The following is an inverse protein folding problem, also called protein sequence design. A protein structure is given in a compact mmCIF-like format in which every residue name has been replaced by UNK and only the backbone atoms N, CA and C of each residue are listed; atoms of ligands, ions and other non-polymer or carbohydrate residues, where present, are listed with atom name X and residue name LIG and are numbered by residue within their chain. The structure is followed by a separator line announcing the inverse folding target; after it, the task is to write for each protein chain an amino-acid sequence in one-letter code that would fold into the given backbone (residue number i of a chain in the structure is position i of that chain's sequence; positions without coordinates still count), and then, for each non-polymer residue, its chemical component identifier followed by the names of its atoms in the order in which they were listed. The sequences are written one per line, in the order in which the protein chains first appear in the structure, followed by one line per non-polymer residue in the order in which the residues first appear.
data_IF_520664264480
#
_entry.id   IF_520664264480
#
_cell.length_a   1.000
_cell.length_b   1.000
_cell.length_c   1.000
_cell.angle_alpha   90.00
_cell.angle_beta   90.00
_cell.angle_gamma   90.00
#
_symmetry.space_group_name_H-M   'P 1'
#
loop_
_entity.id
_entity.type
_entity.pdbx_description
1 polymer ?
#
# COMPACT_ATOMS: atom_id res chain seq x y z
N UNK A 1 19.76 -0.96 8.97
CA UNK A 1 18.77 -0.82 9.79
C UNK A 1 18.12 0.66 8.55
N UNK A 2 18.95 1.71 9.16
CA UNK A 2 18.97 3.21 8.70
C UNK A 2 18.63 2.94 7.09
N UNK A 3 19.38 2.06 6.34
CA UNK A 3 19.72 1.45 5.16
C UNK A 3 18.01 0.80 4.37
N UNK A 4 17.53 -0.37 5.35
CA UNK A 4 15.87 0.00 4.72
C UNK A 4 14.98 0.62 5.14
N UNK A 5 15.11 1.43 5.80
CA UNK A 5 14.15 3.08 5.59
C UNK A 5 14.29 3.75 4.89
N UNK A 6 15.45 4.21 4.45
CA UNK A 6 16.07 5.34 3.10
C UNK A 6 15.20 4.08 1.51
N UNK A 7 15.67 3.26 1.86
CA UNK A 7 15.27 2.03 0.55
C UNK A 7 13.44 2.17 0.22
N UNK A 8 12.94 2.15 1.17
CA UNK A 8 11.36 2.79 0.83
C UNK A 8 11.04 3.79 1.25
N UNK A 9 11.43 5.00 1.84
CA UNK A 9 10.92 5.85 1.35
C UNK A 9 11.46 6.33 -0.41
N UNK A 10 12.34 6.22 -0.42
CA UNK A 10 12.50 6.41 -2.07
C UNK A 10 11.79 5.12 -3.35
N UNK A 11 11.11 4.63 -2.53
CA UNK A 11 10.37 3.69 -4.13
C UNK A 11 8.93 4.29 -3.46
N UNK A 12 8.60 5.11 -2.40
CA UNK A 12 7.20 5.11 -2.61
C UNK A 12 6.86 6.81 -2.81
N UNK A 13 7.74 7.53 -3.36
CA UNK A 13 8.46 8.81 -4.07
C UNK A 13 8.28 8.35 -6.00
N UNK A 14 8.46 7.27 -5.81
CA UNK A 14 9.08 6.49 -7.40
C UNK A 14 8.02 6.62 -8.61
N UNK A 15 6.82 6.62 -8.39
CA UNK A 15 5.98 6.19 -9.43
C UNK A 15 5.74 7.96 -10.14
N UNK A 16 4.66 8.24 -9.35
CA UNK A 16 4.66 9.94 -10.38
C UNK A 16 6.21 10.58 -10.97
N UNK A 17 7.41 10.45 -9.66
CA UNK A 17 8.88 11.23 -10.16
C UNK A 17 9.17 10.35 -11.52
N UNK A 18 8.85 9.21 -11.41
CA UNK A 18 9.58 8.35 -12.47
C UNK A 18 8.78 8.57 -13.50
N UNK A 19 7.38 8.77 -13.99
CA UNK A 19 6.61 8.82 -14.85
C UNK A 19 6.90 10.28 -15.19
N UNK A 20 6.88 11.66 -14.59
CA UNK A 20 7.34 13.19 -14.67
C UNK A 20 8.75 13.02 -15.42
N UNK A 21 9.52 12.23 -14.74
CA UNK A 21 10.83 12.19 -15.29
C UNK A 21 11.28 11.92 -16.45
N UNK A 22 10.51 10.84 -16.87
CA UNK A 22 10.31 9.59 -18.25
C UNK A 22 9.71 10.78 -19.22
N UNK A 23 8.52 11.59 -18.77
CA UNK A 23 8.21 12.52 -19.80
C UNK A 23 9.58 13.68 -19.94
N UNK A 24 9.51 14.44 -19.33
CA UNK A 24 10.88 14.89 -19.20
C UNK A 24 11.29 14.67 -19.76
N UNK A 25 12.63 13.97 -19.55
CA UNK A 25 13.37 13.52 -20.73
C UNK A 25 13.56 13.01 -22.20
N UNK A 26 12.65 12.28 -21.92
CA UNK A 26 12.21 11.42 -23.41
C UNK A 26 10.75 12.34 -24.45
N UNK A 27 10.43 13.03 -24.02
CA UNK A 27 9.36 13.94 -24.92
C UNK A 27 9.38 14.46 -26.29
N UNK A 28 10.92 14.90 -26.14
CA UNK A 28 11.56 15.39 -27.67
C UNK A 28 11.94 13.77 -28.32
N UNK A 29 11.79 12.97 -27.78
CA UNK A 29 12.56 11.81 -28.60
C UNK A 29 11.80 10.84 -29.69
N UNK A 30 12.01 10.71 -30.93
CA UNK A 30 11.17 10.17 -32.01
C UNK A 30 10.59 8.98 -31.34
N UNK A 31 9.04 8.80 -31.50
CA UNK A 31 8.38 7.64 -31.25
C UNK A 31 7.89 7.78 -29.70
N UNK A 32 8.14 8.74 -28.81
CA UNK A 32 7.68 8.99 -27.33
C UNK A 32 6.15 9.10 -27.45
N UNK A 33 5.77 8.50 -26.74
CA UNK A 33 4.06 8.86 -26.17
C UNK A 33 3.63 10.09 -26.35
N UNK A 34 2.89 10.84 -27.34
CA UNK A 34 2.40 12.43 -26.89
C UNK A 34 1.00 12.44 -25.95
N UNK A 35 1.43 13.43 -24.82
CA UNK A 35 0.00 13.64 -24.27
C UNK A 35 -1.39 13.84 -25.24
N UNK A 36 -2.14 13.22 -25.16
CA UNK A 36 -3.61 12.75 -26.13
C UNK A 36 -4.15 14.80 -25.81
N UNK A 37 -5.27 15.50 -27.03
CA UNK A 37 -5.28 16.11 -27.11
C UNK A 37 -6.35 16.21 -26.39
N UNK A 38 -7.51 15.07 -25.78
CA UNK A 38 -8.28 14.72 -24.68
C UNK A 38 -8.23 14.93 -23.47
N UNK A 39 -6.82 14.91 -22.72
CA UNK A 39 -6.03 14.98 -21.87
C UNK A 39 -5.84 16.15 -21.51
N UNK A 40 -5.99 16.94 -19.99
CA UNK A 40 -5.24 18.10 -19.65
C UNK A 40 -4.16 17.50 -19.12
N UNK A 41 -3.23 17.83 -18.52
CA UNK A 41 -1.98 18.06 -17.59
C UNK A 41 -2.49 17.89 -16.40
N UNK A 42 -3.36 18.89 -15.98
CA UNK A 42 -4.20 18.41 -14.66
C UNK A 42 -4.80 16.92 -14.38
N UNK A 43 -5.25 16.33 -15.25
CA UNK A 43 -5.65 15.14 -15.36
C UNK A 43 -4.77 13.78 -15.62
N UNK A 44 -3.65 14.65 -15.48
CA UNK A 44 -2.14 13.86 -15.57
C UNK A 44 -2.07 13.57 -13.96
N UNK A 45 -1.73 14.64 -13.60
CA UNK A 45 -1.10 14.95 -12.46
C UNK A 45 -2.15 14.45 -11.52
N UNK A 46 -3.42 14.54 -11.52
CA UNK A 46 -4.39 13.94 -10.85
C UNK A 46 -4.63 12.32 -10.77
N UNK A 47 -4.61 11.56 -11.71
CA UNK A 47 -4.36 10.58 -11.62
C UNK A 47 -2.58 9.70 -10.89
N UNK A 48 -1.64 10.53 -11.29
CA UNK A 48 -0.14 10.13 -10.48
C UNK A 48 -0.58 10.41 -9.36
N UNK A 49 -1.25 11.52 -8.79
CA UNK A 49 -1.28 11.48 -7.08
C UNK A 49 -2.38 10.63 -6.61
N UNK A 50 -3.50 10.03 -7.34
CA UNK A 50 -4.64 8.90 -6.89
C UNK A 50 -3.83 7.77 -7.10
N UNK A 51 -3.24 7.50 -7.78
CA UNK A 51 -2.18 6.30 -7.94
C UNK A 51 -1.46 6.16 -6.67
N UNK A 52 -0.59 7.29 -6.76
CA UNK A 52 0.41 7.16 -5.84
C UNK A 52 -0.70 6.84 -4.26
N UNK A 53 -1.31 7.88 -4.06
CA UNK A 53 -2.07 7.83 -2.63
C UNK A 53 -2.85 6.23 -2.71
N UNK A 54 -2.86 5.87 -3.71
CA UNK A 54 -3.78 4.14 -3.63
C UNK A 54 -2.48 3.79 -3.20
N UNK A 55 -1.02 3.78 -3.66
CA UNK A 55 0.14 2.71 -3.17
C UNK A 55 0.77 3.05 -1.98
N UNK A 56 0.40 4.18 -1.28
CA UNK A 56 0.51 4.85 0.13
C UNK A 56 -0.61 4.72 0.87
N UNK A 57 -1.26 3.47 0.38
CA UNK A 57 -2.31 3.53 1.53
C UNK A 57 -2.35 2.55 2.69
N UNK A 58 -1.34 1.81 2.19
CA UNK A 58 -0.50 0.64 3.17
C UNK A 58 -0.72 1.46 4.85
N UNK A 59 0.21 2.59 4.42
CA UNK A 59 1.00 3.02 5.56
C UNK A 59 2.06 2.66 5.76
N UNK A 60 2.77 3.92 6.44
CA UNK A 60 4.65 3.58 6.90
C UNK A 60 4.51 2.36 7.22
N UNK A 61 6.25 1.93 7.23
CA UNK A 61 6.74 0.92 8.23
C UNK A 61 6.23 0.93 9.52
N UNK A 62 6.35 2.00 10.12
CA UNK A 62 5.99 2.26 11.49
C UNK A 62 4.91 2.29 12.10
N UNK A 63 3.63 2.57 11.08
CA UNK A 63 2.06 2.57 11.46
C UNK A 63 1.78 0.77 11.54
N UNK A 64 2.39 0.19 10.42
CA UNK A 64 2.23 -1.49 10.20
C UNK A 64 2.80 -2.11 11.19
N UNK A 65 3.77 -1.88 11.69
CA UNK A 65 4.53 -2.31 13.22
C UNK A 65 3.78 -1.99 14.18
N UNK A 66 3.01 -0.59 14.47
CA UNK A 66 2.65 -0.23 15.20
C UNK A 66 1.15 -1.24 15.33
N UNK A 67 0.48 -0.95 14.14
CA UNK A 67 -0.77 -1.91 13.98
C UNK A 67 -0.58 -3.31 14.48
N UNK A 68 0.44 -4.19 13.92
CA UNK A 68 1.15 -5.46 14.59
C UNK A 68 1.58 -6.16 15.74
N UNK A 69 1.94 -5.13 16.58
CA UNK A 69 2.32 -5.18 17.97
C UNK A 69 0.65 -5.06 18.76
N UNK A 70 -0.15 -3.74 18.30
CA UNK A 70 -1.37 -3.32 19.07
C UNK A 70 -2.23 -4.77 18.78
N UNK A 71 -2.54 -5.52 17.64
CA UNK A 71 -3.14 -7.06 16.91
C UNK A 71 -2.53 -8.21 17.93
N UNK A 72 -1.16 -7.78 18.02
CA UNK A 72 -0.81 -9.14 18.57
C UNK A 72 -0.78 -9.22 20.27
N UNK A 73 -0.83 -7.84 20.76
CA UNK A 73 -1.05 -7.35 22.37
C UNK A 73 -2.61 -7.84 23.15
N UNK A 74 -3.66 -7.42 22.15
CA UNK A 74 -5.33 -7.23 22.38
C UNK A 74 -5.97 -8.59 22.62
N UNK A 75 -5.37 -9.66 22.02
CA UNK A 75 -6.02 -10.68 22.64
C UNK A 75 -5.44 -11.55 24.00
N UNK A 76 -4.04 -11.03 24.13
CA UNK A 76 -3.15 -11.28 25.75
C UNK A 76 -3.97 -10.21 26.45
N UNK A 77 -4.60 -9.42 26.43
CA UNK A 77 -4.87 -7.90 27.09
C UNK A 77 -6.67 -8.14 27.11
N UNK A 78 -7.31 -8.77 26.05
CA UNK A 78 -8.65 -8.98 26.19
C UNK A 78 -8.66 -10.95 27.17
N UNK A 79 -7.71 -11.66 27.24
CA UNK A 79 -7.47 -12.84 28.39
C UNK A 79 -7.40 -12.87 29.62
N UNK A 80 -6.59 -11.72 30.05
CA UNK A 80 -6.07 -11.11 31.01
C UNK A 80 -6.96 -10.25 32.18
N UNK A 81 -8.33 -10.02 30.99
CA UNK A 81 -9.30 -9.50 31.78
C UNK A 81 -10.38 -10.44 32.29
N UNK A 82 -10.25 -11.71 32.08
CA UNK A 82 -11.12 -12.98 32.40
C UNK A 82 -10.23 -13.43 33.34
N UNK A 83 -11.17 -14.43 34.55
CA UNK A 83 -10.27 -15.09 35.63
C UNK A 83 -10.19 -16.53 34.80
N UNK A 84 -9.30 -17.21 35.25
CA UNK A 84 -8.53 -18.29 34.52
C UNK A 84 -9.22 -19.75 34.27
N UNK A 85 -10.09 -19.82 35.23
CA UNK A 85 -11.06 -21.06 35.43
C UNK A 85 -12.22 -20.66 34.40
N UNK A 86 -12.56 -19.39 33.67
CA UNK A 86 -13.32 -18.94 32.74
C UNK A 86 -12.93 -18.79 31.48
N UNK A 87 -11.48 -19.76 31.04
CA UNK A 87 -10.49 -19.75 29.82
C UNK A 87 -10.70 -21.29 29.67
N UNK A 88 -10.83 -21.33 28.18
CA UNK A 88 -11.04 -22.49 27.03
C UNK A 88 -10.08 -23.55 27.49
N UNK A 89 -8.21 -22.88 27.49
CA UNK A 89 -7.84 -24.06 28.02
C UNK A 89 -6.93 -23.85 29.09
N UNK A 90 -6.41 -24.40 29.42
CA UNK A 90 -5.30 -24.27 31.37
C UNK A 90 -3.82 -24.02 30.60
N UNK A 91 -3.71 -23.09 31.53
CA UNK A 91 -2.47 -22.47 32.04
C UNK A 91 -1.88 -22.30 30.48
N UNK A 92 -0.43 -22.84 30.09
CA UNK A 92 0.40 -22.14 29.27
C UNK A 92 -0.19 -22.23 27.95
N UNK A 93 -1.55 -22.90 27.51
CA UNK A 93 -2.08 -23.24 26.23
C UNK A 93 -2.83 -21.97 25.80
N UNK A 94 -3.69 -21.37 26.96
CA UNK A 94 -4.38 -19.85 26.77
C UNK A 94 -3.44 -18.83 26.08
N UNK A 95 -2.31 -18.76 26.46
CA UNK A 95 -1.42 -17.96 26.03
C UNK A 95 -0.56 -18.16 24.53
N UNK A 96 -0.99 -19.75 24.59
CA UNK A 96 -0.25 -20.25 22.81
C UNK A 96 -1.57 -19.70 22.29
N UNK A 97 -2.59 -19.60 22.56
CA UNK A 97 -3.79 -19.73 21.76
C UNK A 97 -3.66 -18.10 21.89
N UNK A 98 -3.66 -17.00 22.72
CA UNK A 98 -3.60 -15.60 22.55
C UNK A 98 -3.34 -15.19 21.35
N UNK A 99 -1.76 -15.72 21.21
CA UNK A 99 -0.04 -15.12 20.19
C UNK A 99 -0.78 -15.91 18.92
N UNK A 100 -1.70 -17.28 18.99
CA UNK A 100 -2.03 -17.51 17.90
C UNK A 100 -3.12 -16.86 16.78
N UNK A 101 -4.22 -15.98 18.12
CA UNK A 101 -5.33 -15.43 17.29
C UNK A 101 -4.28 -14.38 17.14
N UNK A 102 -3.52 -13.72 17.83
CA UNK A 102 -2.70 -12.10 17.59
C UNK A 102 -2.46 -12.25 16.37
N UNK A 103 -1.69 -13.49 15.42
CA UNK A 103 -0.99 -13.80 14.15
C UNK A 103 -1.86 -14.08 13.17
N UNK A 104 -3.23 -14.73 13.33
CA UNK A 104 -4.07 -14.60 12.77
C UNK A 104 -5.01 -12.84 12.06
N UNK A 105 -5.10 -12.45 13.29
CA UNK A 105 -5.58 -11.24 13.23
C UNK A 105 -4.37 -10.10 12.14
N UNK A 106 -3.25 -10.11 12.56
CA UNK A 106 -2.29 -9.78 11.74
C UNK A 106 -2.13 -9.99 10.29
N UNK A 107 -2.19 -11.26 10.48
CA UNK A 107 -2.03 -12.25 8.30
C UNK A 107 -3.52 -11.71 8.07
N UNK A 108 -4.84 -11.27 8.49
CA UNK A 108 -5.94 -11.00 8.59
C UNK A 108 -6.05 -9.79 7.97
N UNK A 109 -5.68 -8.45 8.82
CA UNK A 109 -4.99 -7.48 8.52
C UNK A 109 -4.38 -7.18 7.13
N UNK A 110 -2.83 -8.19 7.20
CA UNK A 110 -2.44 -7.86 5.75
C UNK A 110 -3.05 -8.39 4.64
N UNK A 111 -4.13 -9.58 4.88
CA UNK A 111 -4.47 -9.66 3.12
C UNK A 111 -5.93 -8.67 3.17
N UNK A 112 -6.13 -7.95 4.26
CA UNK A 112 -7.54 -6.65 4.01
C UNK A 112 -6.52 -5.47 3.14
N UNK A 113 -5.58 -5.02 3.89
CA UNK A 113 -4.69 -4.39 3.45
C UNK A 113 -4.17 -4.13 1.50
N UNK A 114 -4.07 -5.53 1.22
CA UNK A 114 -3.65 -5.75 -0.31
C UNK A 114 -4.68 -5.78 -1.34
N UNK A 115 -5.93 -5.85 -0.52
CA UNK A 115 -7.28 -5.90 -1.18
C UNK A 115 -7.66 -4.33 -1.64
N UNK A 116 -7.44 -3.66 0.37
CA UNK A 116 -7.84 -2.31 -0.29
C UNK A 116 -7.13 -1.06 -1.51
N UNK A 117 -5.82 -1.18 -1.33
CA UNK A 117 -5.00 -1.02 -2.03
C UNK A 117 -5.26 -1.32 -3.93
N UNK A 118 -5.12 -2.81 -4.01
CA UNK A 118 -6.16 -3.03 -4.71
C UNK A 118 -7.14 -2.45 -5.54
N UNK A 119 -7.65 -2.09 -5.25
CA UNK A 119 -8.98 -1.32 -5.22
C UNK A 119 -8.99 0.08 -5.26
N UNK A 120 -8.47 0.63 -4.69
CA UNK A 120 -7.83 1.65 -5.18
C UNK A 120 -7.13 2.04 -6.31
N UNK A 121 -6.19 1.41 -6.19
CA UNK A 121 -5.34 1.28 -7.47
C UNK A 121 -6.14 0.93 -8.58
N UNK A 122 -7.31 0.36 -9.15
CA UNK A 122 -8.65 -0.41 -9.95
C UNK A 122 -9.22 1.10 -9.90
N UNK A 123 -9.73 1.32 -8.79
CA UNK A 123 -10.65 2.87 -9.16
C UNK A 123 -9.91 4.32 -9.61
N UNK A 124 -9.07 4.07 -9.29
CA UNK A 124 -7.71 5.32 -10.13
C UNK A 124 -7.40 5.47 -11.03
N UNK A 125 -7.63 3.75 -11.93
CA UNK A 125 -7.48 3.48 -13.19
C UNK A 125 -8.94 3.11 -13.87
N UNK A 126 -9.90 3.80 -13.48
CA UNK A 126 -10.86 3.25 -13.67
C UNK A 126 -12.14 5.28 -14.09
N UNK A 127 -11.55 5.85 -13.29
CA UNK A 127 -11.67 7.27 -13.03
C UNK A 127 -10.85 7.65 -14.18
N UNK A 128 -9.80 7.84 -14.49
CA UNK A 128 -8.57 8.00 -15.45
C UNK A 128 -8.17 7.07 -16.64
N UNK A 129 -9.00 6.10 -17.57
CA UNK A 129 -9.07 5.40 -18.10
C UNK A 129 -7.83 5.73 -19.63
N UNK A 130 -8.25 6.83 -20.07
CA UNK A 130 -7.50 7.29 -21.22
C UNK A 130 -5.76 7.64 -20.61
N UNK A 131 -5.95 8.43 -19.50
CA UNK A 131 -4.53 8.51 -18.76
C UNK A 131 -4.02 7.89 -18.04
N UNK A 132 -4.30 6.60 -17.71
CA UNK A 132 -3.90 4.93 -17.59
C UNK A 132 -3.34 4.98 -18.81
N UNK A 133 -3.98 4.69 -19.80
CA UNK A 133 -3.54 4.12 -21.25
C UNK A 133 -2.29 4.82 -21.97
N UNK A 134 -1.70 6.28 -21.77
CA UNK A 134 -1.06 6.72 -22.12
C UNK A 134 0.06 6.97 -21.18
N UNK A 135 -0.19 6.71 -19.84
CA UNK A 135 0.98 6.31 -19.01
C UNK A 135 1.45 4.54 -18.68
N UNK A 136 0.45 4.38 -19.43
CA UNK A 136 1.23 2.67 -19.58
C UNK A 136 2.02 2.70 -20.93
N UNK A 137 1.92 3.70 -21.88
CA UNK A 137 2.68 3.68 -23.04
C UNK A 137 4.36 4.01 -22.87
N UNK A 138 3.84 5.91 -21.87
CA UNK A 138 4.97 6.21 -21.58
C UNK A 138 5.86 5.38 -20.74
N UNK A 139 5.29 3.80 -19.98
CA UNK A 139 6.31 3.16 -19.18
C UNK A 139 6.71 2.17 -19.77
N UNK A 140 5.81 1.71 -20.81
CA UNK A 140 6.65 0.85 -22.03
C UNK A 140 7.72 1.65 -22.80
N UNK A 141 7.88 2.55 -23.17
CA UNK A 141 9.26 3.21 -23.68
C UNK A 141 10.41 2.74 -23.28
N UNK A 142 11.47 2.89 -24.29
CA UNK A 142 12.67 1.56 -24.06
C UNK A 142 13.55 3.20 -23.84
#
# INVERSE_FOLDING_TARGET
MKDLEEHYVTVLDDFQHTVENKIRNHKNDAGFPQLPANISEDDLADYLFDYQAALDSEGTERSRYTIAGFLLCLPILIMSAFPDDSLPFEGIMNVLAAIGVGLILFFLYRVIMKIVVKKKIRQANQDYPEVKNYVDHVMAFK
#
